data_IF_917735538214
#
_entry.id   IF_917735538214
#
_cell.length_a   1.000
_cell.length_b   1.000
_cell.length_c   1.000
_cell.angle_alpha   90.00
_cell.angle_beta   90.00
_cell.angle_gamma   90.00
#
_symmetry.space_group_name_H-M   'P 1'
#
loop_
_entity.id
_entity.type
_entity.pdbx_description
1 polymer ?
#
# COMPACT_ATOMS: atom_id res chain seq x y z
N UNK A 1 25.39 -1.95 -13.45
CA UNK A 1 24.27 -2.21 -12.18
C UNK A 1 24.24 -3.95 -12.42
N UNK A 2 23.48 -4.22 -11.98
CA UNK A 2 23.33 -5.98 -11.85
C UNK A 2 21.82 -5.75 -12.01
N UNK A 3 20.64 -6.12 -12.98
CA UNK A 3 19.71 -5.59 -13.27
C UNK A 3 19.43 -7.27 -13.44
N UNK A 4 17.88 -7.95 -12.49
CA UNK A 4 16.93 -8.84 -11.97
C UNK A 4 16.15 -8.58 -12.41
N UNK A 5 15.73 -9.73 -13.47
CA UNK A 5 14.15 -9.70 -14.22
C UNK A 5 13.52 -10.72 -13.71
N UNK A 6 12.11 -10.50 -13.01
CA UNK A 6 11.19 -10.95 -12.61
C UNK A 6 9.99 -11.40 -13.13
N UNK A 7 9.42 -12.39 -13.67
CA UNK A 7 7.99 -12.83 -14.40
C UNK A 7 7.34 -12.85 -13.30
N UNK A 8 6.13 -11.40 -12.81
CA UNK A 8 4.85 -11.46 -11.63
C UNK A 8 3.33 -11.71 -12.75
N UNK A 9 2.68 -13.01 -12.59
CA UNK A 9 1.52 -13.20 -13.49
C UNK A 9 1.93 -13.33 -14.70
N UNK A 10 2.69 -13.45 -15.26
CA UNK A 10 3.29 -13.46 -16.49
C UNK A 10 3.57 -11.97 -17.68
N UNK A 11 4.15 -10.73 -16.26
CA UNK A 11 4.27 -9.61 -16.65
C UNK A 11 5.96 -9.42 -16.36
N UNK A 12 6.74 -9.14 -17.02
CA UNK A 12 8.33 -9.07 -16.23
C UNK A 12 8.35 -7.32 -15.69
N UNK A 13 9.01 -7.68 -15.19
CA UNK A 13 8.90 -6.14 -13.89
C UNK A 13 10.66 -6.40 -13.96
N UNK A 14 11.20 -5.16 -14.23
CA UNK A 14 12.40 -5.02 -13.78
C UNK A 14 12.14 -4.35 -12.11
N UNK A 15 13.25 -4.58 -11.35
CA UNK A 15 13.24 -5.57 -10.23
C UNK A 15 14.87 -4.91 -9.43
N UNK A 16 14.94 -4.23 -9.04
CA UNK A 16 16.74 -4.12 -7.92
C UNK A 16 16.66 -5.09 -6.80
N UNK A 17 17.80 -5.19 -6.39
CA UNK A 17 18.14 -6.04 -5.46
C UNK A 17 17.77 -4.60 -4.30
N UNK A 18 17.90 -3.80 -4.46
CA UNK A 18 17.13 -2.94 -3.14
C UNK A 18 15.75 -2.81 -2.96
N UNK A 19 15.11 -2.69 -4.03
CA UNK A 19 13.76 -3.02 -4.11
C UNK A 19 13.05 -4.45 -3.59
N UNK A 20 13.68 -5.44 -3.61
CA UNK A 20 13.84 -6.39 -3.08
C UNK A 20 14.03 -6.86 -1.67
N UNK A 21 15.17 -6.04 -1.54
CA UNK A 21 15.18 -6.01 -0.07
C UNK A 21 14.07 -5.16 1.18
N UNK A 22 13.76 -4.28 0.16
CA UNK A 22 12.63 -3.35 0.77
C UNK A 22 11.61 -3.74 1.26
N UNK A 23 11.20 -4.80 -0.19
CA UNK A 23 9.83 -5.16 0.06
C UNK A 23 9.49 -6.48 1.07
N UNK A 24 10.92 -7.21 1.15
CA UNK A 24 11.53 -8.53 1.73
C UNK A 24 11.32 -8.28 3.29
N UNK A 25 11.55 -7.35 3.71
CA UNK A 25 11.80 -6.50 5.16
C UNK A 25 14.09 -7.02 5.28
N UNK A 26 14.36 -7.56 4.38
CA UNK A 26 15.86 -7.94 3.97
C UNK A 26 16.41 -6.83 3.90
N UNK A 27 16.13 -5.28 3.52
CA UNK A 27 16.93 -4.09 3.71
C UNK A 27 17.15 -3.57 5.00
N UNK A 28 18.15 -3.96 5.80
CA UNK A 28 18.41 -3.78 6.62
C UNK A 28 19.25 -2.54 7.38
N UNK A 29 19.58 -1.97 6.02
CA UNK A 29 20.00 -0.08 6.13
C UNK A 29 18.96 0.99 6.79
N UNK A 30 19.50 1.62 7.50
CA UNK A 30 18.33 2.98 8.08
C UNK A 30 17.73 3.68 6.17
N UNK A 31 16.40 3.89 6.32
CA UNK A 31 15.65 4.42 5.54
C UNK A 31 16.52 5.51 5.43
N UNK A 32 16.17 6.50 4.13
CA UNK A 32 16.48 7.90 4.06
C UNK A 32 15.89 9.10 5.55
N UNK A 33 16.13 9.41 5.84
CA UNK A 33 16.32 10.57 7.06
C UNK A 33 14.93 11.11 6.53
N UNK A 34 14.01 10.95 7.48
CA UNK A 34 12.41 11.85 7.19
C UNK A 34 11.70 10.47 6.08
N UNK A 35 12.02 9.00 5.43
CA UNK A 35 11.13 8.37 4.55
C UNK A 35 10.22 7.79 5.85
N UNK A 36 10.58 7.49 7.25
CA UNK A 36 9.21 6.98 8.17
C UNK A 36 8.18 8.33 8.17
N UNK A 37 8.96 9.80 8.43
CA UNK A 37 8.10 10.92 8.71
C UNK A 37 7.67 10.75 7.14
N UNK A 38 7.84 11.25 6.46
CA UNK A 38 7.33 12.00 4.99
C UNK A 38 6.63 10.36 4.41
N UNK A 39 7.12 8.83 4.31
CA UNK A 39 6.39 7.98 3.81
C UNK A 39 5.86 6.94 4.29
N UNK A 40 5.85 7.14 5.79
CA UNK A 40 4.77 6.23 6.87
C UNK A 40 3.57 7.05 6.28
N UNK A 41 2.16 6.35 5.73
CA UNK A 41 1.18 6.78 5.93
C UNK A 41 0.71 7.32 6.83
N UNK A 42 0.59 8.80 6.89
CA UNK A 42 -0.68 9.21 8.17
C UNK A 42 -2.02 8.19 7.94
N UNK A 43 -2.05 7.95 9.15
CA UNK A 43 -3.43 7.50 9.82
C UNK A 43 -4.88 8.37 9.26
N UNK A 44 -4.41 9.38 8.75
CA UNK A 44 -5.64 10.26 8.24
C UNK A 44 -6.74 9.46 6.93
N UNK A 45 -5.99 8.80 6.42
CA UNK A 45 -7.16 7.52 5.42
C UNK A 45 -8.12 6.79 6.73
N UNK A 46 -7.12 6.50 7.48
CA UNK A 46 -7.83 5.71 8.49
C UNK A 46 -9.20 5.93 9.49
N UNK A 47 -8.61 7.56 9.97
CA UNK A 47 -9.60 8.32 10.77
C UNK A 47 -10.38 8.92 9.77
N UNK A 48 -9.85 9.48 8.32
CA UNK A 48 -11.79 9.34 7.60
C UNK A 48 -12.60 8.56 7.20
N UNK A 49 -12.43 7.03 7.15
CA UNK A 49 -13.31 6.16 6.83
C UNK A 49 -13.69 5.21 8.45
N UNK A 50 -13.01 5.42 9.47
CA UNK A 50 -13.00 4.01 10.40
C UNK A 50 -12.86 4.70 11.71
N UNK A 51 -12.98 6.40 11.60
CA UNK A 51 -12.49 7.20 13.15
C UNK A 51 -11.17 6.57 13.70
N UNK A 52 -10.57 6.11 13.28
CA UNK A 52 -9.27 5.44 14.55
C UNK A 52 -9.51 4.28 14.63
N UNK A 53 -10.69 3.98 14.49
CA UNK A 53 -11.24 2.13 14.79
C UNK A 53 -9.88 1.46 14.41
N UNK A 54 -9.60 0.22 15.40
CA UNK A 54 -8.80 -0.76 14.17
C UNK A 54 -9.18 -1.54 12.88
N UNK A 55 -9.27 -1.34 11.75
CA UNK A 55 -9.64 -1.67 10.88
C UNK A 55 -9.69 -3.21 10.43
N UNK A 56 -10.66 -4.06 9.87
CA UNK A 56 -10.62 -5.37 10.14
C UNK A 56 -11.43 -5.64 8.87
N UNK A 57 -10.49 -6.59 8.15
CA UNK A 57 -10.92 -7.46 6.76
C UNK A 57 -12.49 -7.20 6.69
N UNK A 58 -13.40 -7.77 7.31
CA UNK A 58 -14.93 -7.52 7.69
C UNK A 58 -15.39 -6.31 7.53
N UNK A 59 -14.56 -5.14 8.01
CA UNK A 59 -14.95 -3.92 8.02
C UNK A 59 -14.86 -3.29 5.99
N UNK A 60 -14.22 -3.98 5.50
CA UNK A 60 -13.43 -3.31 4.67
C UNK A 60 -14.34 -3.23 3.42
N UNK A 61 -15.12 -4.49 2.77
CA UNK A 61 -16.30 -4.73 1.70
C UNK A 61 -17.25 -3.59 2.25
N UNK A 62 -17.87 -3.39 3.48
CA UNK A 62 -19.27 -2.82 3.62
C UNK A 62 -18.96 -1.20 3.38
N UNK A 63 -17.55 -0.99 3.72
CA UNK A 63 -17.43 0.46 3.61
C UNK A 63 -16.78 0.83 1.99
N UNK A 64 -16.24 -0.45 0.89
CA UNK A 64 -16.16 0.01 -0.56
C UNK A 64 -17.92 -0.07 -1.30
N UNK A 65 -18.29 -0.65 -0.13
CA UNK A 65 -20.02 -0.72 -1.05
C UNK A 65 -20.78 0.81 -1.08
N UNK A 66 -20.71 1.43 0.16
CA UNK A 66 -20.53 2.94 0.46
C UNK A 66 -20.21 3.95 -0.25
N UNK A 67 -18.52 3.95 -0.31
CA UNK A 67 -18.17 4.26 -1.38
C UNK A 67 -18.47 4.99 -2.93
N UNK A 68 -18.95 6.12 -2.92
CA UNK A 68 -19.39 6.44 -4.53
C UNK A 68 -17.90 7.05 -5.58
N UNK A 69 -17.64 6.62 -6.08
CA UNK A 69 -16.64 6.93 -7.17
C UNK A 69 -16.66 8.72 -7.13
N UNK A 70 -15.26 8.69 -7.01
CA UNK A 70 -15.37 10.48 -7.41
C UNK A 70 -14.45 10.36 -8.10
N UNK A 71 -14.41 11.55 -9.18
CA UNK A 71 -13.42 12.03 -9.93
C UNK A 71 -12.36 12.77 -9.09
N UNK A 72 -12.79 13.48 -7.80
CA UNK A 72 -11.68 14.41 -7.41
C UNK A 72 -10.67 13.29 -6.44
N UNK A 73 -10.80 12.04 -6.13
CA UNK A 73 -10.63 11.25 -5.46
C UNK A 73 -10.10 10.34 -5.46
N UNK A 74 -8.78 9.49 -5.34
CA UNK A 74 -8.48 7.81 -5.26
C UNK A 74 -8.48 7.36 -4.15
N UNK A 75 -9.44 7.99 -3.32
CA UNK A 75 -10.00 7.14 -1.85
C UNK A 75 -10.65 5.61 -2.06
N UNK A 76 -11.71 5.46 -3.21
CA UNK A 76 -12.10 4.68 -3.28
C UNK A 76 -10.84 3.26 -3.55
N UNK A 77 -10.37 3.78 -4.58
CA UNK A 77 -9.33 2.96 -5.11
C UNK A 77 -8.09 2.65 -4.04
N UNK A 78 -7.69 3.31 -3.74
CA UNK A 78 -6.96 2.88 -1.99
C UNK A 78 -7.75 2.10 -1.20
N UNK A 79 -9.17 1.83 -1.08
CA UNK A 79 -10.00 1.15 -0.16
C UNK A 79 -9.97 -0.73 -0.82
N UNK A 80 -9.76 -0.07 -2.36
CA UNK A 80 -10.16 -1.83 -3.05
C UNK A 80 -8.41 -1.81 -3.01
N UNK A 81 -7.46 -1.47 -2.91
CA UNK A 81 -6.04 -1.65 -2.62
C UNK A 81 -5.82 -2.49 -1.51
N UNK A 82 -6.75 -1.82 -0.37
CA UNK A 82 -6.44 -2.49 1.15
C UNK A 82 -7.62 -3.23 1.03
N UNK A 83 -8.40 -4.01 0.33
CA UNK A 83 -9.10 -5.11 0.62
C UNK A 83 -8.61 -6.24 -0.05
N UNK A 84 -7.57 -6.28 -1.50
CA UNK A 84 -7.13 -6.78 -1.65
C UNK A 84 -5.99 -7.70 -1.48
N UNK A 85 -5.28 -6.33 -0.49
CA UNK A 85 -4.05 -7.02 0.15
C UNK A 85 -4.58 -7.50 1.42
N UNK A 86 -5.48 -7.30 1.92
CA UNK A 86 -6.43 -7.98 3.30
C UNK A 86 -6.51 -9.32 2.84
N UNK A 87 -6.99 -9.85 1.67
CA UNK A 87 -7.45 -10.81 1.16
C UNK A 87 -6.78 -12.20 0.96
#
# INVERSE_FOLDING_TARGET
>A
EKEVWFVVNGVPIRYGLREHALISGLYSHNYPSGFAENTCGKMAFVEKYFKGSTVRYQDLKPMLEKMKPSPNSNDRLRMLILYFLAS
#
